data_IF_050882549367
#
_entry.id   IF_050882549367
#
_cell.length_a   1.000
_cell.length_b   1.000
_cell.length_c   1.000
_cell.angle_alpha   90.00
_cell.angle_beta   90.00
_cell.angle_gamma   90.00
#
_symmetry.space_group_name_H-M   'P 1'
#
loop_
_entity.id
_entity.type
_entity.pdbx_description
1 polymer ?
#
# COMPACT_ATOMS: atom_id res chain seq x y z
N UNK A 1 19.97 -3.54 22.21
CA UNK A 1 19.00 -4.28 23.18
C UNK A 1 19.53 -5.13 24.53
N UNK A 2 19.19 -5.35 25.13
CA UNK A 2 20.60 -5.98 26.16
C UNK A 2 20.55 -7.41 26.26
N UNK A 3 22.14 -7.66 26.02
CA UNK A 3 22.32 -8.89 25.90
C UNK A 3 21.88 -10.31 26.08
N UNK A 4 21.28 -10.72 25.48
CA UNK A 4 20.04 -11.95 25.27
C UNK A 4 20.44 -12.85 26.62
N UNK A 5 21.61 -12.87 27.36
CA UNK A 5 21.54 -13.02 29.09
C UNK A 5 20.39 -12.82 29.87
N UNK A 6 20.45 -11.41 29.97
CA UNK A 6 19.71 -10.30 31.39
C UNK A 6 17.85 -10.46 30.97
N UNK A 7 17.75 -11.20 29.29
CA UNK A 7 16.18 -10.79 28.91
C UNK A 7 15.28 -11.67 29.36
N UNK A 8 13.88 -11.01 29.68
CA UNK A 8 13.08 -11.77 30.21
C UNK A 8 12.57 -13.27 29.05
N UNK A 9 11.93 -14.17 29.91
CA UNK A 9 12.01 -14.98 29.03
C UNK A 9 11.20 -14.93 27.31
N UNK A 10 10.32 -14.24 27.46
CA UNK A 10 9.29 -13.94 26.39
C UNK A 10 10.27 -12.78 25.24
N UNK A 11 11.22 -11.90 25.62
CA UNK A 11 12.61 -11.67 24.42
C UNK A 11 13.46 -12.25 24.65
N UNK A 12 13.61 -13.11 24.81
CA UNK A 12 14.44 -14.44 24.43
C UNK A 12 14.21 -15.07 23.48
N UNK A 13 12.94 -15.88 23.62
CA UNK A 13 12.17 -16.42 22.74
C UNK A 13 12.28 -15.75 21.43
N UNK A 14 11.69 -14.58 21.19
CA UNK A 14 11.59 -13.43 19.93
C UNK A 14 13.17 -13.41 19.13
N UNK A 15 14.23 -13.01 20.51
CA UNK A 15 15.81 -13.20 19.96
C UNK A 15 16.07 -14.68 19.11
N UNK A 16 15.94 -15.13 20.11
CA UNK A 16 16.20 -17.21 18.77
C UNK A 16 15.64 -16.94 17.93
N UNK A 17 13.96 -16.35 17.57
CA UNK A 17 12.96 -16.72 16.01
C UNK A 17 14.37 -15.99 15.30
N UNK A 18 14.71 -14.47 15.62
CA UNK A 18 15.40 -13.58 14.75
C UNK A 18 16.43 -14.13 14.30
N UNK A 19 17.47 -14.71 15.54
CA UNK A 19 18.63 -15.39 14.95
C UNK A 19 18.56 -16.57 14.08
N UNK A 20 17.16 -17.48 14.35
CA UNK A 20 17.17 -18.39 13.79
C UNK A 20 18.00 -18.81 11.81
N UNK A 21 18.71 -19.33 11.80
CA UNK A 21 19.09 -19.58 10.43
C UNK A 21 17.83 -20.97 9.66
N UNK A 22 16.88 -20.78 10.36
CA UNK A 22 15.99 -22.38 9.61
C UNK A 22 14.58 -21.46 9.10
N UNK A 23 14.79 -20.20 9.35
CA UNK A 23 13.67 -19.28 8.54
C UNK A 23 14.27 -18.30 7.58
N UNK A 24 13.99 -17.81 7.20
CA UNK A 24 13.35 -16.42 6.71
C UNK A 24 12.84 -15.76 5.84
N UNK A 25 12.56 -13.93 6.04
CA UNK A 25 11.65 -13.28 5.43
C UNK A 25 10.77 -13.66 4.21
N UNK A 26 11.46 -14.72 3.46
CA UNK A 26 10.81 -15.35 2.37
C UNK A 26 9.47 -16.15 2.81
N UNK A 27 9.21 -16.51 3.72
CA UNK A 27 8.51 -17.56 3.94
C UNK A 27 7.51 -16.65 4.15
N UNK A 28 7.06 -15.51 4.90
CA UNK A 28 6.46 -15.05 5.10
C UNK A 28 5.92 -13.74 3.97
N UNK A 29 6.64 -13.54 2.93
CA UNK A 29 6.62 -13.06 1.83
C UNK A 29 5.60 -14.20 0.44
N UNK A 30 5.87 -15.69 0.46
CA UNK A 30 5.16 -15.95 0.35
C UNK A 30 3.82 -16.44 0.55
N UNK A 31 3.67 -16.21 1.79
CA UNK A 31 2.50 -16.45 2.88
C UNK A 31 1.62 -15.29 2.14
N UNK A 32 2.11 -14.04 2.42
CA UNK A 32 1.03 -12.96 1.84
C UNK A 32 0.40 -12.84 0.54
N UNK A 33 2.03 -13.30 -0.60
CA UNK A 33 1.50 -13.88 -1.87
C UNK A 33 0.46 -14.57 -1.85
N UNK A 34 0.42 -15.30 -0.88
CA UNK A 34 -0.77 -16.62 -1.76
C UNK A 34 -2.01 -16.00 -0.76
N UNK A 35 -2.19 -15.75 0.54
CA UNK A 35 -3.37 -14.80 0.43
C UNK A 35 -4.04 -13.50 0.21
N UNK A 36 -3.08 -13.01 -0.87
CA UNK A 36 -3.79 -12.25 -2.04
C UNK A 36 -4.08 -12.90 -3.39
N UNK A 37 -3.30 -14.07 -3.54
CA UNK A 37 -3.93 -14.96 -4.38
C UNK A 37 -5.21 -15.81 -4.37
N UNK A 38 -5.85 -16.19 -2.88
CA UNK A 38 -7.25 -16.27 -2.70
C UNK A 38 -7.57 -15.08 -2.85
N UNK A 39 -7.82 -13.78 -2.02
CA UNK A 39 -8.41 -12.93 -2.28
C UNK A 39 -8.55 -12.54 -3.82
N UNK A 40 -7.48 -12.53 -4.92
CA UNK A 40 -7.78 -12.47 -6.36
C UNK A 40 -8.83 -12.96 -6.99
N UNK A 41 -8.55 -14.66 -6.49
CA UNK A 41 -9.68 -15.69 -7.30
C UNK A 41 -11.08 -15.56 -6.85
N UNK A 42 -10.63 -15.10 -5.18
CA UNK A 42 -12.46 -14.13 -4.51
C UNK A 42 -12.97 -13.74 -5.63
N UNK A 43 -12.62 -11.80 -5.34
CA UNK A 43 -12.91 -11.34 -6.23
C UNK A 43 -13.06 -11.38 -8.21
N UNK A 44 -12.35 -12.45 -8.78
CA UNK A 44 -12.66 -12.91 -9.76
C UNK A 44 -13.95 -13.94 -9.73
N UNK A 45 -14.43 -14.39 -9.00
CA UNK A 45 -15.63 -15.64 -8.52
C UNK A 45 -16.66 -14.17 -8.40
N UNK A 46 -16.54 -13.26 -7.15
CA UNK A 46 -17.34 -12.21 -7.85
C UNK A 46 -17.96 -11.49 -8.92
N UNK A 47 -16.82 -11.63 -10.04
CA UNK A 47 -17.29 -10.81 -11.01
C UNK A 47 -16.96 -9.30 -10.47
N UNK A 48 -15.62 -8.77 -9.49
CA UNK A 48 -15.68 -7.84 -9.03
C UNK A 48 -14.23 -7.04 -9.91
N UNK A 49 -13.99 -5.52 -10.41
CA UNK A 49 -12.70 -5.26 -11.10
C UNK A 49 -11.92 -5.46 -9.49
N UNK A 50 -10.59 -6.11 -10.09
CA UNK A 50 -9.50 -6.07 -9.08
C UNK A 50 -8.44 -5.29 -9.18
N UNK A 51 -8.28 -4.65 -8.15
CA UNK A 51 -7.27 -3.12 -8.05
C UNK A 51 -5.86 -3.82 -7.24
N UNK A 52 -5.01 -3.58 -7.88
CA UNK A 52 -3.32 -4.08 -7.48
C UNK A 52 -2.96 -2.16 -6.70
N UNK A 53 -3.07 -1.82 -5.51
CA UNK A 53 -3.00 -0.18 -5.75
C UNK A 53 -1.27 -0.50 -4.95
N UNK A 54 -1.12 0.46 -5.24
CA UNK A 54 0.63 0.73 -5.24
C UNK A 54 0.97 2.39 -4.57
N UNK A 55 2.03 2.27 -3.76
CA UNK A 55 2.49 3.27 -2.85
C UNK A 55 3.96 3.31 -2.19
N UNK A 56 4.39 4.18 -2.46
CA UNK A 56 6.30 3.98 -1.33
C UNK A 56 5.77 4.63 0.18
N UNK A 57 6.75 4.37 1.14
CA UNK A 57 7.07 5.06 2.16
C UNK A 57 8.07 4.88 2.53
N UNK A 58 8.64 5.80 4.11
CA UNK A 58 9.63 5.47 4.44
C UNK A 58 9.33 5.18 6.27
N UNK A 59 10.54 4.34 6.09
CA UNK A 59 10.89 4.45 7.86
C UNK A 59 11.84 5.16 8.17
N UNK A 60 11.14 6.12 8.93
CA UNK A 60 12.32 7.28 9.63
C UNK A 60 12.66 6.50 10.89
N UNK A 61 14.40 7.00 11.03
CA UNK A 61 14.93 6.50 12.00
C UNK A 61 15.88 7.45 12.42
N UNK A 62 15.62 9.01 12.59
CA UNK A 62 16.58 9.98 12.81
C UNK A 62 17.58 9.60 13.94
N UNK A 63 17.33 9.12 15.09
CA UNK A 63 18.23 9.12 16.53
C UNK A 63 19.15 7.56 16.19
N UNK A 64 19.15 6.79 15.10
CA UNK A 64 19.42 5.77 15.04
C UNK A 64 21.11 6.17 14.10
N UNK A 65 22.40 5.90 14.70
CA UNK A 65 23.26 5.72 14.14
C UNK A 65 24.36 4.57 13.63
N UNK A 66 23.84 3.42 14.38
CA UNK A 66 24.25 1.53 14.48
C UNK A 66 23.68 1.02 13.36
N UNK A 67 22.92 1.47 13.31
CA UNK A 67 21.75 0.22 12.59
C UNK A 67 22.23 0.53 10.86
N UNK A 68 22.15 -1.07 10.58
CA UNK A 68 23.09 -1.27 9.43
C UNK A 68 21.87 -0.57 7.98
N UNK A 69 22.73 -0.22 6.85
CA UNK A 69 22.55 0.25 5.77
C UNK A 69 20.94 1.36 5.95
N UNK A 70 21.39 2.40 6.62
CA UNK A 70 20.73 3.37 7.08
C UNK A 70 21.10 4.60 5.58
N UNK A 71 19.83 4.75 4.93
CA UNK A 71 19.65 5.83 4.10
C UNK A 71 19.28 6.87 3.97
N UNK A 72 19.52 7.97 3.37
CA UNK A 72 18.44 8.91 3.57
C UNK A 72 17.16 9.60 2.97
N UNK A 73 16.23 9.92 3.86
CA UNK A 73 15.28 9.41 3.53
C UNK A 73 14.09 10.95 3.65
N UNK A 74 13.20 11.03 3.09
CA UNK A 74 12.45 12.66 3.48
C UNK A 74 11.59 12.40 4.47
N UNK A 75 11.85 13.66 5.97
CA UNK A 75 10.84 13.34 7.03
C UNK A 75 9.06 13.81 6.50
N UNK A 76 8.51 13.11 6.83
CA UNK A 76 6.92 14.09 6.84
C UNK A 76 6.51 13.68 8.36
N UNK A 77 7.43 13.79 9.15
CA UNK A 77 6.74 14.00 10.84
C UNK A 77 7.66 15.32 10.63
N UNK A 78 8.89 15.51 10.48
CA UNK A 78 9.90 16.68 11.04
C UNK A 78 9.07 17.96 9.53
N UNK A 79 8.56 17.97 8.44
CA UNK A 79 8.13 18.57 7.68
C UNK A 79 6.68 19.13 7.94
N UNK A 80 5.70 18.26 8.82
CA UNK A 80 4.44 18.57 9.72
C UNK A 80 5.14 19.58 10.97
N UNK A 81 5.78 19.05 11.81
CA UNK A 81 6.44 19.42 12.94
C UNK A 81 6.30 20.98 12.41
N UNK A 82 7.21 21.49 11.16
CA UNK A 82 7.33 22.65 10.56
C UNK A 82 6.54 23.64 10.34
N UNK A 83 5.02 23.05 9.81
CA UNK A 83 3.88 23.75 9.76
C UNK A 83 3.72 24.75 10.90
N UNK A 84 3.97 26.02 10.64
CA UNK A 84 3.19 26.90 11.46
C UNK A 84 1.44 27.52 10.97
N UNK A 85 0.89 27.97 12.02
CA UNK A 85 -0.49 28.55 11.85
C UNK A 85 -0.39 29.51 10.65
N UNK A 86 -1.19 29.19 9.73
CA UNK A 86 -1.41 30.79 8.85
C UNK A 86 -1.70 31.96 9.79
N UNK A 87 -1.00 32.51 9.04
CA UNK A 87 -0.93 34.31 10.05
C UNK A 87 -0.65 34.14 10.87
N UNK A 88 0.02 33.34 11.79
CA UNK A 88 1.43 33.56 12.90
C UNK A 88 2.87 33.46 12.66
N UNK A 89 3.41 33.01 12.04
CA UNK A 89 4.45 33.21 11.10
C UNK A 89 4.55 32.63 9.90
N UNK A 90 4.86 33.51 9.03
CA UNK A 90 4.61 33.02 7.23
C UNK A 90 5.66 32.35 7.00
N UNK A 91 6.58 31.77 7.73
CA UNK A 91 7.79 30.67 7.51
C UNK A 91 7.59 30.34 5.66
N UNK A 92 8.31 30.73 4.63
CA UNK A 92 8.38 30.08 3.83
C UNK A 92 8.23 28.64 3.46
N UNK A 93 7.91 27.47 2.70
CA UNK A 93 8.27 26.51 3.24
C UNK A 93 9.56 26.15 2.68
N UNK A 94 10.40 25.63 3.48
CA UNK A 94 11.32 25.33 3.49
C UNK A 94 12.14 24.11 2.76
N UNK A 95 13.81 23.92 2.05
CA UNK A 95 14.01 22.54 1.87
C UNK A 95 13.67 21.59 2.41
N UNK A 96 12.92 19.97 1.80
CA UNK A 96 12.59 19.06 2.25
C UNK A 96 13.37 18.73 3.82
N UNK A 97 12.86 18.24 4.54
CA UNK A 97 13.57 17.90 5.78
C UNK A 97 14.16 16.26 5.74
N UNK A 98 15.53 16.24 5.80
CA UNK A 98 16.39 14.36 5.50
C UNK A 98 16.70 13.86 6.50
N UNK A 99 16.02 13.11 7.21
CA UNK A 99 16.39 11.63 8.48
C UNK A 99 17.23 10.61 7.91
N UNK A 100 17.87 9.91 8.94
CA UNK A 100 18.17 8.36 8.13
C UNK A 100 17.06 7.57 8.70
N UNK A 101 17.21 6.33 7.80
CA UNK A 101 15.54 5.54 7.76
C UNK A 101 15.63 4.69 6.18
N UNK A 102 15.01 3.81 6.14
CA UNK A 102 14.76 2.93 5.11
C UNK A 102 13.49 3.39 4.27
N UNK A 103 13.70 2.79 3.08
CA UNK A 103 12.63 3.08 2.03
C UNK A 103 11.94 1.53 2.28
N UNK A 104 10.48 1.90 1.97
CA UNK A 104 9.48 0.67 1.64
C UNK A 104 8.26 1.16 0.43
N UNK A 105 7.95 -0.40 -0.49
CA UNK A 105 7.51 -0.21 -1.13
C UNK A 105 6.14 -1.16 -0.73
N UNK A 106 4.84 -1.20 -1.00
CA UNK A 106 3.85 -2.47 -0.78
C UNK A 106 2.83 -2.25 -1.82
N UNK A 107 2.52 -3.63 -2.49
CA UNK A 107 1.38 -3.77 -3.40
C UNK A 107 0.06 -3.92 -2.61
N UNK A 108 -1.11 -3.94 -2.38
CA UNK A 108 -1.95 -4.29 -1.95
C UNK A 108 -3.31 -4.70 -2.70
N UNK A 109 -3.78 -5.83 -2.75
CA UNK A 109 -5.09 -6.15 -3.53
C UNK A 109 -6.51 -5.89 -2.85
N UNK A 110 -7.31 -5.39 -3.84
CA UNK A 110 -8.79 -4.52 -3.29
C UNK A 110 -9.33 -4.87 -4.18
N UNK A 111 -10.89 -5.23 -4.03
CA UNK A 111 -11.92 -5.02 -4.67
C UNK A 111 -12.68 -3.63 -5.02
N UNK A 112 -13.63 -3.96 -5.73
CA UNK A 112 -14.61 -2.47 -5.26
C UNK A 112 -15.30 -2.03 -3.46
N UNK A 113 -15.59 -3.68 -3.08
CA UNK A 113 -15.64 -3.82 -1.46
C UNK A 113 -15.12 -4.91 -0.97
N UNK A 114 -15.25 -4.76 0.63
CA UNK A 114 -14.50 -5.76 1.02
C UNK A 114 -13.33 -5.34 1.90
N UNK A 115 -12.56 -6.26 2.02
CA UNK A 115 -11.15 -6.04 3.15
C UNK A 115 -10.08 -6.24 1.98
N UNK A 116 -9.00 -5.14 2.34
CA UNK A 116 -7.66 -5.24 1.11
C UNK A 116 -6.96 -6.46 1.72
N UNK A 117 -6.22 -6.91 0.90
CA UNK A 117 -5.13 -7.72 1.02
C UNK A 117 -3.58 -7.36 0.99
N UNK A 118 -3.09 -7.69 1.84
CA UNK A 118 -1.70 -7.60 1.12
C UNK A 118 -0.67 -8.14 0.72
N UNK A 119 -0.24 -7.70 -0.81
CA UNK A 119 0.05 -9.22 -1.64
C UNK A 119 1.59 -8.95 -1.63
N UNK A 120 2.53 -8.14 -1.25
CA UNK A 120 3.53 -7.53 -1.01
C UNK A 120 4.33 -6.68 -0.24
N UNK A 121 5.59 -7.11 0.91
CA UNK A 121 5.53 -5.25 1.46
C UNK A 121 7.25 -5.20 1.99
N UNK A 122 7.72 -4.90 0.57
CA UNK A 122 9.08 -4.55 0.13
C UNK A 122 9.85 -3.75 1.13
N UNK A 123 10.83 -3.67 2.48
CA UNK A 123 11.97 -2.80 3.01
C UNK A 123 13.24 -3.40 2.61
N UNK A 124 13.69 -2.14 2.08
CA UNK A 124 15.01 -1.79 1.41
C UNK A 124 15.79 -0.59 1.51
N UNK A 125 17.01 -0.70 0.82
CA UNK A 125 17.80 0.91 1.04
C UNK A 125 18.71 0.99 -0.14
N UNK A 126 19.05 2.40 -0.07
CA UNK A 126 19.64 3.00 -1.26
C UNK A 126 21.49 2.64 -0.58
N UNK A 127 21.70 2.13 0.23
CA UNK A 127 22.79 1.89 0.63
C UNK A 127 23.26 0.63 1.09
N UNK A 128 24.70 0.14 1.26
CA UNK A 128 25.10 -1.33 1.86
C UNK A 128 24.98 -1.95 0.75
N UNK A 129 25.40 -3.22 0.84
CA UNK A 129 25.82 -4.28 -0.05
C UNK A 129 25.01 -4.78 -1.01
N UNK A 130 23.53 -4.73 -0.37
CA UNK A 130 22.20 -5.29 -1.31
C UNK A 130 21.52 -3.55 -1.30
N UNK A 131 22.35 -2.73 -2.01
CA UNK A 131 21.50 -0.97 -2.10
C UNK A 131 20.65 -1.26 -3.56
N UNK A 132 19.33 -0.70 -3.37
CA UNK A 132 19.13 -0.73 -4.14
C UNK A 132 17.95 0.70 -5.21
N UNK A 133 17.59 0.83 -5.97
CA UNK A 133 16.68 2.19 -6.18
C UNK A 133 15.37 1.81 -6.03
N UNK A 134 14.68 2.90 -6.13
CA UNK A 134 13.11 2.51 -6.39
C UNK A 134 12.62 2.48 -7.15
N UNK A 135 13.22 2.58 -8.48
CA UNK A 135 12.61 2.23 -10.11
C UNK A 135 13.15 0.42 -9.85
N UNK A 136 14.69 -0.11 -9.54
CA UNK A 136 14.71 -1.43 -9.53
C UNK A 136 13.48 -2.11 -8.66
N UNK A 137 13.04 -1.62 -7.28
CA UNK A 137 12.07 -2.57 -6.85
C UNK A 137 10.58 -2.43 -7.57
N UNK A 138 10.25 -1.20 -7.55
CA UNK A 138 9.29 -0.96 -8.21
C UNK A 138 9.01 -1.83 -9.89
N UNK A 139 10.27 -2.02 -10.54
CA UNK A 139 10.08 -2.42 -11.48
C UNK A 139 10.07 -4.39 -11.09
N UNK A 140 10.63 -4.54 -10.19
CA UNK A 140 10.78 -6.21 -9.86
C UNK A 140 9.21 -6.28 -9.31
N UNK A 141 8.83 -5.55 -8.47
CA UNK A 141 7.36 -5.47 -7.52
C UNK A 141 6.36 -5.78 -8.57
N UNK A 142 6.41 -5.30 -9.89
CA UNK A 142 5.27 -5.00 -11.20
C UNK A 142 6.11 -6.43 -11.90
N UNK A 143 6.94 -6.67 -12.29
CA UNK A 143 6.97 -7.89 -12.94
C UNK A 143 6.66 -9.29 -12.18
N UNK A 144 6.53 -9.26 -10.94
CA UNK A 144 5.87 -10.17 -10.32
C UNK A 144 4.29 -10.26 -10.71
N UNK A 145 3.53 -9.35 -10.18
CA UNK A 145 2.22 -9.18 -10.39
C UNK A 145 1.86 -9.02 -12.40
N UNK A 146 2.53 -8.48 -12.81
CA UNK A 146 1.90 -9.01 -14.18
C UNK A 146 2.49 -10.25 -14.77
N UNK A 147 3.62 -10.95 -14.31
CA UNK A 147 3.12 -12.10 -14.97
C UNK A 147 2.51 -13.45 -13.73
N UNK A 148 1.99 -12.73 -12.68
CA UNK A 148 1.06 -13.71 -12.42
C UNK A 148 -0.43 -13.43 -12.71
N UNK A 149 -1.24 -12.21 -12.54
CA UNK A 149 -2.17 -11.64 -12.58
C UNK A 149 -2.09 -10.84 -14.34
N UNK A 150 -1.37 -10.49 -15.11
CA UNK A 150 -1.37 -9.90 -16.17
C UNK A 150 -3.05 -8.65 -15.87
N UNK A 151 -3.70 -8.54 -17.06
CA UNK A 151 -4.48 -7.69 -17.66
C UNK A 151 -5.82 -7.75 -16.72
N UNK A 152 -5.92 -9.06 -15.75
CA UNK A 152 -7.29 -8.77 -14.90
C UNK A 152 -6.71 -8.57 -13.83
N UNK A 153 -6.08 -7.21 -14.06
CA UNK A 153 -5.76 -6.49 -12.74
C UNK A 153 -5.59 -5.04 -13.62
N UNK A 154 -6.39 -3.83 -12.48
CA UNK A 154 -6.08 -2.50 -12.76
C UNK A 154 -5.19 -2.33 -11.77
N UNK A 155 -3.94 -1.34 -12.31
CA UNK A 155 -3.03 -0.97 -11.44
C UNK A 155 -2.71 -0.01 -10.70
N UNK A 156 -2.95 0.74 -9.86
CA UNK A 156 -3.42 1.95 -9.22
C UNK A 156 -2.09 2.78 -8.89
N UNK A 157 -1.85 3.82 -9.35
CA UNK A 157 -0.74 4.55 -8.99
C UNK A 157 -0.90 5.72 -8.56
N UNK A 158 -0.24 6.52 -7.50
CA UNK A 158 -0.15 7.74 -7.11
C UNK A 158 0.30 8.72 -8.14
N UNK A 159 0.51 10.33 -8.84
CA UNK A 159 1.64 11.06 -8.88
C UNK A 159 2.97 10.53 -8.85
N UNK A 160 3.43 10.18 -8.42
CA UNK A 160 4.79 9.65 -7.67
C UNK A 160 5.35 8.73 -9.16
N UNK A 161 4.60 7.99 -9.59
CA UNK A 161 4.68 7.30 -10.48
C UNK A 161 4.41 7.71 -11.96
N UNK A 162 4.33 9.15 -12.32
CA UNK A 162 3.63 9.57 -13.18
C UNK A 162 5.14 10.48 -13.44
N UNK A 163 5.26 9.67 -15.16
CA UNK A 163 7.07 10.05 -15.78
C UNK A 163 6.91 8.86 -16.87
N UNK A 164 7.65 9.10 -17.80
CA UNK A 164 7.76 8.58 -18.98
C UNK A 164 8.44 6.93 -19.08
N UNK A 165 9.12 6.82 -18.56
CA UNK A 165 10.19 5.67 -18.06
C UNK A 165 9.17 4.78 -17.90
N UNK A 166 8.21 5.30 -16.57
CA UNK A 166 7.11 4.29 -15.79
C UNK A 166 5.98 3.64 -16.87
N UNK A 167 5.29 4.39 -17.70
CA UNK A 167 4.48 4.61 -19.36
C UNK A 167 5.42 2.79 -19.65
N UNK A 168 6.67 3.47 -20.30
CA UNK A 168 7.47 2.88 -21.16
C UNK A 168 7.55 1.13 -20.47
N UNK A 169 7.44 1.28 -19.70
CA UNK A 169 7.61 -0.10 -18.35
C UNK A 169 6.17 -0.89 -18.10
N UNK A 170 5.59 -0.13 -18.03
CA UNK A 170 3.79 -0.74 -17.80
C UNK A 170 3.72 -1.33 -19.40
N UNK A 171 3.65 -0.27 -20.82
CA UNK A 171 3.28 -0.81 -21.81
C UNK A 171 4.05 -2.21 -22.33
N UNK A 172 5.78 -2.23 -21.64
CA UNK A 172 6.23 -3.60 -22.41
C UNK A 172 5.85 -4.67 -21.52
N UNK A 173 4.64 -4.70 -20.22
CA UNK A 173 4.68 -5.51 -19.06
C UNK A 173 3.05 -5.65 -19.73
N UNK A 174 2.45 -5.45 -20.23
CA UNK A 174 1.03 -5.15 -21.57
C UNK A 174 0.23 -5.19 -19.35
N UNK A 175 0.61 -4.23 -18.98
CA UNK A 175 -0.49 -4.43 -17.70
C UNK A 175 -1.81 -3.05 -17.65
N UNK A 176 -2.78 -2.94 -17.22
CA UNK A 176 -3.60 -2.29 -17.15
C UNK A 176 -3.41 -1.63 -16.07
N UNK A 177 -3.29 0.09 -16.19
CA UNK A 177 -3.17 0.94 -15.39
C UNK A 177 -4.12 2.51 -15.05
N UNK A 178 -4.22 3.05 -13.77
CA UNK A 178 -4.62 4.00 -13.68
C UNK A 178 -3.61 5.18 -13.05
N UNK A 179 -3.36 6.53 -13.55
CA UNK A 179 -2.05 7.19 -12.72
C UNK A 179 -2.44 8.45 -12.77
N UNK A 180 -2.56 8.94 -11.78
CA UNK A 180 -2.80 10.38 -12.01
C UNK A 180 -1.68 11.13 -11.75
N UNK A 181 -1.71 12.22 -13.09
CA UNK A 181 -0.70 13.41 -13.28
C UNK A 181 -0.65 14.55 -12.91
N UNK A 182 -0.05 15.40 -12.86
CA UNK A 182 -0.10 16.96 -12.31
C UNK A 182 -0.26 17.56 -13.44
N UNK A 183 -1.52 18.92 -13.76
CA UNK A 183 -1.63 19.82 -14.73
C UNK A 183 -0.58 19.98 -15.93
N UNK A 184 0.50 20.33 -15.40
CA UNK A 184 2.02 20.69 -15.95
C UNK A 184 2.82 19.74 -16.93
N UNK A 185 2.17 18.74 -16.69
CA UNK A 185 2.52 17.32 -17.76
C UNK A 185 1.98 17.40 -19.08
N UNK A 186 2.81 16.91 -20.48
CA UNK A 186 2.61 17.27 -21.80
C UNK A 186 2.12 16.04 -22.37
N UNK A 187 1.24 15.89 -22.96
CA UNK A 187 0.60 14.82 -24.09
C UNK A 187 0.14 15.62 -25.22
N UNK A 188 0.20 14.51 -26.18
CA UNK A 188 -0.08 14.90 -27.90
C UNK A 188 -1.93 14.91 -27.71
N UNK A 189 -2.71 15.81 -28.07
CA UNK A 189 -4.01 15.28 -28.60
C UNK A 189 -4.60 14.27 -29.51
N UNK A 190 -5.73 14.07 -29.80
CA UNK A 190 -6.38 13.32 -30.84
C UNK A 190 -5.70 13.95 -32.17
N UNK A 191 -5.49 15.33 -32.24
CA UNK A 191 -4.55 16.53 -33.37
C UNK A 191 -3.24 16.15 -33.84
N UNK A 192 -2.64 15.51 -32.52
CA UNK A 192 -0.76 15.58 -32.19
C UNK A 192 -0.95 17.10 -31.86
N UNK A 193 -1.67 17.50 -31.51
CA UNK A 193 -0.67 18.77 -31.00
C UNK A 193 -0.66 18.95 -29.41
N UNK A 194 0.84 18.85 -29.16
CA UNK A 194 1.33 18.68 -27.53
C UNK A 194 0.59 20.06 -26.81
N UNK A 195 0.21 19.45 -25.98
CA UNK A 195 -0.25 20.33 -24.85
C UNK A 195 -0.33 19.51 -23.39
N UNK A 196 -0.39 20.83 -22.52
CA UNK A 196 -0.47 20.35 -21.22
C UNK A 196 -1.12 19.86 -20.69
N UNK A 197 -1.61 19.00 -19.82
CA UNK A 197 -2.98 18.56 -18.89
C UNK A 197 -4.09 19.25 -18.69
N UNK A 198 -3.46 20.44 -18.44
CA UNK A 198 -3.99 21.60 -17.71
C UNK A 198 -4.47 22.90 -18.93
N UNK A 199 -3.89 22.66 -19.97
CA UNK A 199 -4.94 23.15 -21.03
C UNK A 199 -5.85 22.26 -21.45
N UNK A 200 -5.56 21.27 -21.88
CA UNK A 200 -6.82 19.68 -22.19
C UNK A 200 -8.10 19.97 -21.76
N UNK A 201 -7.58 20.00 -20.06
CA UNK A 201 -8.77 20.47 -19.01
C UNK A 201 -9.57 21.31 -19.26
N UNK A 202 -8.80 22.53 -19.62
CA UNK A 202 -9.58 23.89 -19.86
C UNK A 202 -10.62 24.39 -20.68
N UNK A 203 -9.92 23.08 -21.73
CA UNK A 203 -10.92 22.59 -23.06
C UNK A 203 -12.07 22.26 -22.99
N UNK A 204 -11.87 21.49 -22.70
CA UNK A 204 -13.34 20.26 -22.16
C UNK A 204 -14.39 20.75 -20.85
N UNK A 205 -15.70 21.15 -21.53
CA UNK A 205 -16.99 20.82 -20.10
C UNK A 205 -17.41 19.51 -19.40
N UNK A 206 -17.24 19.25 -18.25
CA UNK A 206 -17.67 17.76 -17.44
C UNK A 206 -18.68 17.36 -18.34
N UNK A 207 -18.83 16.12 -18.77
CA UNK A 207 -19.95 15.47 -19.58
C UNK A 207 -20.91 14.31 -18.53
N UNK A 208 -20.31 14.19 -17.44
CA UNK A 208 -21.44 13.94 -16.36
C UNK A 208 -21.84 14.85 -14.75
N UNK A 209 -21.56 14.91 -14.04
CA UNK A 209 -21.73 14.90 -12.45
C UNK A 209 -22.87 14.45 -11.83
N UNK A 210 -22.10 13.93 -10.78
CA UNK A 210 -22.77 12.69 -9.23
C UNK A 210 -22.38 13.56 -7.95
N UNK A 211 -22.89 13.34 -7.23
CA UNK A 211 -22.98 14.07 -6.16
C UNK A 211 -22.03 12.51 -5.04
N UNK A 212 -20.90 12.90 -4.78
CA UNK A 212 -19.99 12.01 -3.75
C UNK A 212 -19.60 12.47 -2.67
N UNK A 213 -20.17 11.53 -1.63
CA UNK A 213 -19.20 11.43 -0.41
C UNK A 213 -17.94 11.77 -0.02
N UNK A 214 -17.61 12.87 0.42
CA UNK A 214 -16.40 13.29 0.83
C UNK A 214 -15.91 13.18 2.47
N UNK A 215 -15.07 11.68 2.31
CA UNK A 215 -14.90 11.49 3.97
C UNK A 215 -14.30 12.48 4.76
N UNK A 216 -13.28 13.10 4.00
CA UNK A 216 -12.64 13.92 4.72
C UNK A 216 -12.96 15.50 5.02
N UNK A 217 -13.92 15.47 4.33
CA UNK A 217 -14.91 17.23 4.52
C UNK A 217 -16.28 16.66 5.61
N UNK A 218 -16.49 15.66 5.33
CA UNK A 218 -17.99 15.14 5.63
C UNK A 218 -19.22 15.56 4.48
N UNK A 219 -19.30 15.97 3.58
CA UNK A 219 -19.85 16.70 2.86
C UNK A 219 -19.85 15.73 1.82
N UNK A 220 -21.31 15.92 0.75
CA UNK A 220 -21.27 15.62 -0.60
C UNK A 220 -20.99 16.80 -0.79
N UNK A 221 -20.24 15.70 -2.40
CA UNK A 221 -19.43 17.18 -3.51
C UNK A 221 -20.22 16.88 -4.37
N UNK A 222 -20.50 18.21 -5.18
CA UNK A 222 -20.94 17.76 -6.77
C UNK A 222 -19.64 17.37 -7.09
N UNK A 223 -19.43 16.11 -8.37
CA UNK A 223 -18.14 15.97 -9.08
C UNK A 223 -18.12 15.74 -10.20
N UNK A 224 -17.83 16.29 -10.90
CA UNK A 224 -17.30 16.52 -12.74
C UNK A 224 -17.01 16.10 -13.17
N UNK A 225 -17.48 14.93 -14.26
CA UNK A 225 -16.18 14.14 -15.09
C UNK A 225 -16.49 14.41 -16.93
N UNK A 226 -15.04 14.29 -16.89
CA UNK A 226 -15.10 14.10 -18.51
C UNK A 226 -13.50 13.56 -18.73
N UNK A 227 -13.88 13.22 -20.09
CA UNK A 227 -12.93 12.23 -20.52
C UNK A 227 -12.19 12.62 -22.15
N UNK A 228 -11.14 11.75 -22.21
CA UNK A 228 -10.60 11.95 -23.59
C UNK A 228 -9.23 11.19 -23.92
N UNK A 229 -9.11 11.18 -25.33
CA UNK A 229 -8.04 10.42 -26.12
C UNK A 229 -6.70 11.36 -25.71
N UNK A 230 -5.86 10.54 -25.91
CA UNK A 230 -4.45 11.53 -25.49
C UNK A 230 -3.42 10.48 -25.64
N UNK A 231 -1.89 10.98 -26.72
CA UNK A 231 -0.71 10.10 -26.71
C UNK A 231 0.45 10.32 -26.07
N UNK A 232 1.26 9.60 -25.78
CA UNK A 232 2.04 10.22 -24.61
C UNK A 232 3.69 9.64 -25.46
N UNK A 233 4.65 10.16 -25.55
CA UNK A 233 6.02 9.81 -26.30
C UNK A 233 6.49 8.48 -26.11
N UNK A 234 6.47 8.47 -24.35
CA UNK A 234 7.00 6.51 -24.16
C UNK A 234 5.68 5.61 -24.04
N UNK A 235 4.63 5.65 -24.86
CA UNK A 235 4.00 5.05 -24.83
C UNK A 235 2.54 5.11 -26.44
N UNK A 236 3.15 3.30 -27.00
CA UNK A 236 3.05 3.69 -28.50
C UNK A 236 1.20 3.59 -28.30
N UNK A 237 0.41 3.11 -27.90
CA UNK A 237 -1.25 2.76 -28.31
C UNK A 237 -1.69 4.46 -27.55
N UNK A 238 -3.20 4.65 -27.82
CA UNK A 238 -3.67 5.56 -27.44
C UNK A 238 -4.16 5.52 -25.82
N UNK A 239 -3.96 6.73 -25.34
CA UNK A 239 -4.61 6.68 -23.86
C UNK A 239 -5.38 7.50 -23.78
N UNK A 240 -6.28 7.44 -22.35
CA UNK A 240 -7.24 8.02 -21.69
C UNK A 240 -6.55 8.89 -20.67
N UNK A 241 -7.17 10.13 -20.68
CA UNK A 241 -7.36 10.98 -19.43
C UNK A 241 -8.64 11.41 -18.92
N UNK A 242 -9.35 10.81 -17.88
CA UNK A 242 -9.98 11.18 -17.36
C UNK A 242 -10.17 12.43 -16.08
N UNK A 243 -10.49 13.14 -16.69
CA UNK A 243 -10.44 14.83 -15.87
C UNK A 243 -11.50 15.06 -14.75
N UNK A 244 -11.27 14.89 -13.61
CA UNK A 244 -12.59 14.81 -12.66
C UNK A 244 -11.87 16.05 -11.46
N UNK A 245 -13.26 16.54 -11.48
CA UNK A 245 -13.61 18.38 -10.91
C UNK A 245 -14.57 18.04 -9.77
N UNK A 246 -13.90 18.35 -8.66
CA UNK A 246 -14.61 18.12 -6.75
C UNK A 246 -14.45 19.11 -6.29
N UNK A 247 -14.41 20.57 -6.97
CA UNK A 247 -13.95 21.64 -5.62
C UNK A 247 -12.95 21.34 -5.38
N UNK A 248 -11.55 22.67 -6.00
CA UNK A 248 -10.20 22.64 -5.81
C UNK A 248 -9.36 22.46 -7.40
N UNK A 249 -8.40 21.99 -7.48
CA UNK A 249 -7.45 21.88 -8.78
C UNK A 249 -8.29 20.07 -9.31
N UNK A 250 -8.40 19.94 -10.48
CA UNK A 250 -8.66 19.02 -11.03
C UNK A 250 -7.55 17.58 -10.76
N UNK A 251 -7.90 16.63 -10.91
CA UNK A 251 -7.11 15.57 -10.81
C UNK A 251 -7.52 14.86 -12.58
N UNK A 252 -6.17 14.20 -12.89
CA UNK A 252 -5.64 14.10 -14.30
C UNK A 252 -5.45 12.57 -14.28
N UNK A 253 -6.42 11.90 -14.10
CA UNK A 253 -5.93 10.24 -14.44
C UNK A 253 -6.46 9.66 -15.59
N UNK A 254 -4.36 9.50 -15.94
CA UNK A 254 -4.30 8.78 -17.29
C UNK A 254 -4.35 6.83 -17.10
N UNK A 255 -5.25 6.39 -18.00
CA UNK A 255 -5.53 4.91 -17.95
C UNK A 255 -5.46 4.92 -20.06
N UNK A 256 -4.67 3.32 -19.56
CA UNK A 256 -4.56 2.58 -21.05
C UNK A 256 -5.91 2.08 -21.60
N UNK A 257 -6.84 2.06 -20.87
CA UNK A 257 -8.46 1.52 -20.92
C UNK A 257 -9.22 2.24 -21.50
N UNK A 258 -10.25 1.92 -22.19
CA UNK A 258 -10.91 2.48 -23.49
C UNK A 258 -11.85 3.25 -22.80
N UNK A 259 -12.47 4.42 -22.95
CA UNK A 259 -13.35 4.96 -21.91
C UNK A 259 -14.46 5.71 -23.39
N UNK A 260 -15.23 4.92 -23.00
CA UNK A 260 -16.50 5.87 -24.76
C UNK A 260 -18.01 5.48 -23.94
N UNK A 261 -18.13 4.96 -22.60
CA UNK A 261 -18.74 5.89 -21.77
C UNK A 261 -18.42 6.59 -20.28
N UNK A 262 -19.81 7.13 -19.89
CA UNK A 262 -19.55 8.05 -18.73
C UNK A 262 -19.10 6.81 -17.27
N UNK A 263 -19.47 5.28 -17.79
CA UNK A 263 -19.82 4.75 -16.88
C UNK A 263 -18.65 4.01 -16.74
N UNK A 264 -17.99 3.96 -17.36
CA UNK A 264 -16.20 3.43 -17.39
C UNK A 264 -15.01 4.98 -17.28
N UNK A 265 -15.54 5.64 -17.18
CA UNK A 265 -14.84 6.87 -16.68
C UNK A 265 -14.93 7.16 -15.01
N UNK A 266 -16.29 6.84 -14.36
CA UNK A 266 -16.76 6.63 -13.21
C UNK A 266 -16.35 5.87 -12.37
N UNK A 267 -15.60 4.54 -13.55
CA UNK A 267 -15.06 3.18 -12.61
C UNK A 267 -13.70 4.01 -12.46
N UNK A 268 -12.90 4.35 -13.35
CA UNK A 268 -11.38 5.01 -13.61
C UNK A 268 -11.67 5.89 -12.24
N UNK A 269 -12.44 6.36 -11.83
CA UNK A 269 -12.69 7.52 -10.90
C UNK A 269 -12.57 6.54 -9.65
N UNK A 270 -13.25 5.94 -9.26
CA UNK A 270 -13.84 4.72 -8.36
C UNK A 270 -12.53 4.30 -7.99
N UNK A 271 -11.73 3.31 -8.91
CA UNK A 271 -10.79 2.54 -8.79
C UNK A 271 -9.36 3.65 -7.91
N UNK A 272 -8.98 4.84 -8.69
CA UNK A 272 -8.38 5.70 -8.16
C UNK A 272 -8.86 6.43 -6.59
N UNK A 273 -9.78 6.37 -6.08
CA UNK A 273 -10.90 6.75 -5.10
C UNK A 273 -10.14 5.55 -4.04
N UNK A 274 -10.22 4.60 -4.38
CA UNK A 274 -9.63 3.12 -3.49
C UNK A 274 -7.79 3.48 -3.64
N UNK A 275 -7.57 4.00 -3.86
CA UNK A 275 -5.96 3.70 -3.85
C UNK A 275 -6.01 4.23 -2.18
N UNK A 276 -6.15 5.24 -1.35
CA UNK A 276 -5.51 5.40 -0.52
C UNK A 276 -5.64 4.39 0.74
N UNK A 277 -6.21 2.65 0.40
CA UNK A 277 -5.93 2.00 0.87
C UNK A 277 -4.80 1.34 1.58
N UNK A 278 -3.75 1.65 0.70
CA UNK A 278 -2.34 1.58 0.74
C UNK A 278 -1.56 2.32 1.89
N UNK A 279 -1.98 3.98 1.39
CA UNK A 279 -1.73 5.63 2.79
C UNK A 279 -2.29 4.26 4.12
N UNK A 280 -3.35 4.06 4.39
CA UNK A 280 -3.96 3.38 5.64
C UNK A 280 -3.25 2.28 5.93
N UNK A 281 -2.63 1.18 5.35
CA UNK A 281 -1.79 0.20 5.66
C UNK A 281 -0.41 1.05 6.39
N UNK A 282 -0.13 1.50 5.29
CA UNK A 282 1.45 2.22 5.99
C UNK A 282 1.08 3.58 7.34
N UNK A 283 0.03 4.50 7.24
CA UNK A 283 -0.58 4.99 8.35
C UNK A 283 -0.27 3.86 9.40
N UNK A 284 -1.12 2.81 9.64
CA UNK A 284 -1.27 1.57 10.26
C UNK A 284 -0.05 0.75 11.00
N UNK A 285 0.82 0.54 10.24
CA UNK A 285 2.06 0.07 10.46
C UNK A 285 2.73 1.45 10.89
N UNK A 286 2.65 2.56 10.94
CA UNK A 286 3.38 3.74 11.61
C UNK A 286 2.92 4.14 13.01
N UNK A 287 1.50 4.03 13.04
CA UNK A 287 1.32 4.69 14.26
C UNK A 287 1.21 3.18 15.44
N UNK A 288 0.09 2.12 14.96
CA UNK A 288 -0.51 1.65 15.70
C UNK A 288 0.76 0.29 16.30
N UNK A 289 1.30 -0.46 14.96
CA UNK A 289 2.38 -1.17 14.98
C UNK A 289 4.24 -0.61 15.60
N UNK A 290 4.05 0.77 15.62
CA UNK A 290 4.75 1.44 15.51
C UNK A 290 6.38 1.02 15.25
N UNK A 291 6.43 0.63 13.77
CA UNK A 291 7.30 0.06 12.65
C UNK A 291 8.60 0.95 13.10
N UNK A 292 8.76 2.25 13.30
CA UNK A 292 9.52 2.96 13.46
C UNK A 292 9.99 3.25 14.75
N UNK A 293 9.85 2.76 15.51
CA UNK A 293 10.46 2.51 16.87
C UNK A 293 11.25 1.45 17.21
N UNK A 294 11.47 0.54 16.22
CA UNK A 294 12.38 -0.66 16.18
C UNK A 294 13.82 -0.63 16.64
N UNK A 295 14.43 -0.98 17.75
CA UNK A 295 16.26 -0.85 17.12
C UNK A 295 16.50 -2.09 16.99
N UNK A 296 16.76 -2.81 16.20
CA UNK A 296 17.41 -4.01 15.46
C UNK A 296 18.55 -3.51 14.92
N UNK A 297 19.75 -3.28 15.06
CA UNK A 297 20.70 -2.89 14.26
C UNK A 297 21.25 -3.70 13.08
N UNK A 298 21.44 -4.85 13.17
CA UNK A 298 21.67 -6.08 12.24
C UNK A 298 20.83 -6.11 11.36
N UNK A 299 20.85 -6.29 9.62
CA UNK A 299 19.75 -6.18 8.95
C UNK A 299 19.16 -7.26 8.58
N UNK A 300 19.65 -8.41 8.52
CA UNK A 300 18.88 -9.65 8.44
C UNK A 300 17.66 -9.87 9.67
N UNK A 301 17.96 -9.84 10.91
CA UNK A 301 17.59 -9.82 11.78
C UNK A 301 16.27 -8.45 11.71
N UNK A 302 16.33 -7.34 11.56
CA UNK A 302 15.63 -6.22 11.18
C UNK A 302 14.48 -6.75 10.40
N UNK A 303 14.84 -7.20 9.18
CA UNK A 303 14.12 -7.61 7.96
C UNK A 303 13.03 -8.63 8.60
N UNK A 304 13.16 -9.86 9.14
CA UNK A 304 12.64 -10.78 9.55
C UNK A 304 11.29 -10.19 10.48
N UNK A 305 12.01 -9.41 11.59
CA UNK A 305 11.11 -8.41 12.25
C UNK A 305 10.33 -7.13 11.63
N UNK A 306 10.57 -6.91 10.45
CA UNK A 306 9.93 -6.43 9.90
C UNK A 306 8.69 -7.29 9.08
N UNK A 307 9.30 -8.06 8.61
CA UNK A 307 8.02 -8.91 8.27
C UNK A 307 7.14 -9.62 9.14
N UNK A 308 7.44 -9.84 10.14
CA UNK A 308 6.83 -10.37 11.37
C UNK A 308 5.65 -9.42 11.32
N UNK A 309 5.56 -8.32 11.47
CA UNK A 309 4.97 -6.71 11.65
C UNK A 309 4.29 -6.51 10.40
N UNK A 310 4.56 -7.05 9.31
CA UNK A 310 3.50 -7.35 7.84
C UNK A 310 2.55 -8.16 8.00
N UNK A 311 3.08 -9.63 8.94
CA UNK A 311 2.13 -10.19 9.45
C UNK A 311 1.07 -10.44 10.17
N UNK A 312 1.55 -9.70 11.10
CA UNK A 312 0.49 -9.29 12.01
C UNK A 312 -0.47 -7.99 11.55
N UNK A 313 -0.04 -7.16 10.71
CA UNK A 313 -1.01 -6.66 9.99
C UNK A 313 -2.03 -7.37 9.21
N UNK A 314 -1.26 -8.53 8.16
CA UNK A 314 -2.29 -9.18 7.25
C UNK A 314 -3.14 -10.50 8.30
N UNK A 315 -2.81 -10.50 9.27
CA UNK A 315 -3.33 -11.30 10.42
C UNK A 315 -4.48 -9.99 10.94
N UNK A 316 -4.47 -8.80 10.86
CA UNK A 316 -5.41 -7.92 11.20
C UNK A 316 -6.68 -7.55 10.45
N UNK A 317 -6.02 -7.42 9.19
CA UNK A 317 -7.15 -7.67 7.76
C UNK A 317 -8.01 -8.86 7.87
N UNK A 318 -6.89 -9.76 7.69
CA UNK A 318 -7.75 -10.90 7.83
C UNK A 318 -8.80 -10.72 8.81
N UNK A 319 -8.77 -10.79 9.76
CA UNK A 319 -9.53 -11.17 10.94
C UNK A 319 -11.10 -9.66 10.80
N UNK A 320 -10.92 -8.97 10.20
CA UNK A 320 -11.81 -8.03 9.34
C UNK A 320 -12.79 -8.70 8.28
N UNK A 321 -12.70 -9.95 7.95
CA UNK A 321 -13.80 -10.55 7.40
C UNK A 321 -14.96 -10.59 8.08
N UNK A 322 -16.34 -10.58 7.33
CA UNK A 322 -17.54 -10.83 7.85
C UNK A 322 -17.65 -12.63 8.51
N UNK A 323 -17.03 -13.36 8.08
CA UNK A 323 -16.60 -14.80 9.12
C UNK A 323 -16.26 -14.64 10.31
N UNK A 324 -15.35 -13.42 10.44
CA UNK A 324 -14.84 -13.26 12.31
C UNK A 324 -15.82 -12.47 12.80
N UNK A 325 -16.95 -11.58 12.31
CA UNK A 325 -17.99 -10.32 12.94
C UNK A 325 -18.20 -10.87 13.92
N UNK A 326 -18.62 -11.83 14.53
CA UNK A 326 -19.44 -12.47 15.66
C UNK A 326 -18.30 -12.48 16.80
N UNK A 327 -16.91 -12.98 16.46
CA UNK A 327 -15.90 -13.16 17.66
C UNK A 327 -15.35 -12.03 17.89
N UNK A 328 -15.20 -10.96 16.34
CA UNK A 328 -14.09 -9.47 17.07
C UNK A 328 -15.69 -8.58 17.76
N UNK A 329 -16.96 -8.19 17.34
CA UNK A 329 -18.58 -7.91 18.08
C UNK A 329 -17.66 -8.31 19.59
N UNK A 330 -17.56 -9.82 19.80
CA UNK A 330 -17.48 -10.25 21.13
C UNK A 330 -16.11 -9.63 22.02
N UNK A 331 -14.66 -9.64 21.29
CA UNK A 331 -13.88 -8.77 21.62
C UNK A 331 -13.87 -7.73 21.57
N UNK A 332 -14.31 -6.50 20.86
CA UNK A 332 -14.76 -5.47 21.36
C UNK A 332 -15.36 -5.42 22.45
N UNK A 333 -16.46 -5.85 22.84
CA UNK A 333 -17.55 -5.88 24.03
C UNK A 333 -16.37 -6.06 25.02
N UNK A 334 -15.73 -7.09 25.18
CA UNK A 334 -15.03 -7.80 26.53
C UNK A 334 -13.62 -6.56 26.78
N UNK A 335 -12.87 -6.60 25.69
CA UNK A 335 -11.31 -6.28 25.73
C UNK A 335 -11.14 -4.79 25.18
N UNK A 336 -12.15 -4.20 24.67
CA UNK A 336 -12.38 -2.63 24.14
C UNK A 336 -13.57 -1.94 24.08
N UNK A 337 -13.83 -2.14 25.06
CA UNK A 337 -15.87 -1.29 25.33
C UNK A 337 -15.85 0.14 25.23
N UNK A 338 -16.35 0.21 24.26
CA UNK A 338 -16.30 1.94 23.96
C UNK A 338 -18.01 2.48 24.26
N UNK A 339 -18.36 3.13 24.94
CA UNK A 339 -19.23 4.38 24.89
C UNK A 339 -20.07 5.28 24.54
N UNK A 340 -21.01 5.46 23.76
CA UNK A 340 -21.09 6.90 23.24
C UNK A 340 -21.62 6.37 21.61
N UNK A 341 -22.57 6.81 21.26
CA UNK A 341 -22.95 6.51 19.50
C UNK A 341 -22.12 6.62 18.23
N UNK A 342 -21.17 7.97 18.65
CA UNK A 342 -20.42 8.64 17.63
C UNK A 342 -19.24 7.24 17.78
N UNK A 343 -19.06 6.95 18.42
CA UNK A 343 -17.41 6.10 18.74
C UNK A 343 -18.02 4.83 18.18
N UNK A 344 -19.32 4.35 18.34
CA UNK A 344 -19.97 3.07 17.83
C UNK A 344 -19.85 2.67 16.35
N UNK A 345 -20.12 4.00 15.68
CA UNK A 345 -20.44 4.50 14.55
C UNK A 345 -19.15 4.49 13.75
N UNK A 346 -18.14 5.09 14.26
CA UNK A 346 -16.90 5.26 14.04
C UNK A 346 -15.83 4.42 13.09
N UNK A 347 -15.94 3.89 11.61
CA UNK A 347 -15.19 2.82 11.08
C UNK A 347 -13.84 2.85 11.56
N UNK A 348 -13.28 2.61 12.49
CA UNK A 348 -11.74 2.33 12.73
C UNK A 348 -11.66 0.71 13.39
N UNK A 349 -12.30 -0.30 12.63
CA UNK A 349 -12.32 -1.58 13.41
C UNK A 349 -10.60 -2.19 13.55
N UNK A 350 -9.12 -1.69 12.28
CA UNK A 350 -8.50 -2.37 12.50
C UNK A 350 -7.53 -1.93 13.83
N UNK A 351 -8.17 -0.71 14.24
CA UNK A 351 -7.11 0.45 15.38
C UNK A 351 -7.49 -0.56 16.84
N UNK A 352 -8.86 -0.47 16.82
CA UNK A 352 -9.52 -0.80 18.40
C UNK A 352 -9.31 -2.36 18.10
N UNK A 353 -9.02 -2.88 16.82
CA UNK A 353 -9.05 -4.64 17.20
C UNK A 353 -7.85 -4.88 17.65
N UNK A 354 -6.83 -4.33 17.48
CA UNK A 354 -5.59 -4.51 17.54
C UNK A 354 -5.29 -4.25 19.26
N UNK A 355 -5.74 -2.86 19.55
CA UNK A 355 -6.11 -2.87 21.37
C UNK A 355 -6.91 -3.98 21.56
N UNK A 356 -7.49 -4.44 21.54
CA UNK A 356 -9.10 -5.42 22.18
C UNK A 356 -7.83 -6.67 22.12
N UNK A 357 -7.53 -7.03 20.87
CA UNK A 357 -6.33 -8.43 20.99
C UNK A 357 -5.38 -7.98 21.87
N UNK A 358 -4.14 -6.85 22.03
CA UNK A 358 -3.31 -7.06 22.94
C UNK A 358 -3.72 -7.17 24.43
N UNK A 359 -5.47 -6.81 24.98
CA UNK A 359 -5.62 -6.38 26.06
C UNK A 359 -5.98 -8.01 26.20
N UNK A 360 -6.89 -8.47 25.32
CA UNK A 360 -7.08 -10.35 25.44
C UNK A 360 -5.89 -11.45 25.69
N UNK A 361 -4.95 -11.17 24.93
CA UNK A 361 -3.71 -11.79 25.01
C UNK A 361 -2.48 -11.50 26.18
N UNK A 362 -2.86 -10.02 26.87
CA UNK A 362 -2.39 -10.02 27.86
C UNK A 362 -2.71 -10.40 29.23
N UNK A 363 -4.72 -10.79 29.20
CA UNK A 363 -5.35 -11.73 30.23
C UNK A 363 -4.95 -12.90 29.90
N UNK A 364 -5.60 -13.36 28.77
CA UNK A 364 -5.44 -14.53 28.71
C UNK A 364 -4.07 -15.21 27.89
N UNK A 365 -3.23 -15.77 28.38
CA UNK A 365 -1.87 -16.35 27.97
C UNK A 365 -2.11 -17.27 27.23
N UNK A 366 -2.38 -17.41 25.68
CA UNK A 366 -3.11 -18.38 24.35
C UNK A 366 -1.76 -19.62 24.94
N UNK A 367 -1.97 -20.87 25.23
CA UNK A 367 -1.36 -22.05 25.61
C UNK A 367 -1.60 -22.53 24.03
N UNK A 368 -1.26 -22.14 22.67
CA UNK A 368 -1.26 -22.60 21.59
C UNK A 368 0.09 -24.04 21.58
N UNK A 369 -1.39 -25.21 22.07
CA UNK A 369 -1.62 -27.16 21.58
C UNK A 369 -0.57 -26.75 20.17
N UNK A 370 0.20 -26.45 19.54
CA UNK A 370 0.68 -26.50 18.16
C UNK A 370 0.53 -28.09 18.03
N UNK A 371 -1.02 -28.43 17.83
CA UNK A 371 -0.94 -29.84 16.86
C UNK A 371 -0.49 -29.51 15.64
N UNK A 372 1.09 -30.33 15.29
CA UNK A 372 1.36 -30.52 14.49
C UNK A 372 0.99 -31.49 13.13
N UNK A 373 -0.58 -31.49 13.05
CA UNK A 373 -1.51 -32.02 12.35
C UNK A 373 -1.87 -31.22 11.36
N UNK A 374 -1.56 -29.94 10.87
CA UNK A 374 -1.63 -29.63 9.55
C UNK A 374 -0.66 -29.83 8.51
N UNK A 375 -0.94 -30.95 7.98
CA UNK A 375 -0.48 -30.85 6.55
C UNK A 375 -0.48 -29.38 5.46
N UNK A 376 1.45 -29.29 5.53
CA UNK A 376 1.20 -28.14 4.46
C UNK A 376 -0.27 -28.83 3.31
N UNK A 377 -0.72 -27.59 3.16
CA UNK A 377 -1.75 -27.68 1.82
C UNK A 377 -0.76 -28.08 0.54
N UNK A 378 -0.85 -28.57 -0.48
CA UNK A 378 -0.42 -28.85 -1.77
C UNK A 378 0.55 -28.08 -1.96
N UNK A 379 -0.39 -26.46 -2.21
CA UNK A 379 -0.13 -25.57 -3.45
C UNK A 379 1.96 -24.74 -2.32
N UNK A 380 1.82 -25.33 -0.98
CA UNK A 380 3.19 -24.69 -0.11
C UNK A 380 4.56 -25.60 -0.48
N UNK A 381 4.03 -26.74 -1.43
CA UNK A 381 5.10 -27.43 -1.91
C UNK A 381 5.83 -27.21 -3.31
N UNK A 382 4.90 -26.68 -4.05
CA UNK A 382 5.20 -26.12 -5.33
C UNK A 382 5.58 -25.08 -5.63
N UNK A 383 5.82 -24.06 -4.67
CA UNK A 383 6.34 -22.94 -4.53
C UNK A 383 7.94 -22.58 -4.37
N UNK A 384 8.22 -24.10 -3.21
CA UNK A 384 9.95 -24.42 -3.42
C UNK A 384 10.37 -25.28 -4.13
N UNK A 385 9.82 -25.62 -4.77
CA UNK A 385 10.45 -26.86 -5.98
C UNK A 385 11.11 -26.47 -7.31
N UNK A 386 10.27 -24.93 -7.68
CA UNK A 386 11.14 -24.27 -8.80
C UNK A 386 12.16 -24.03 -8.58
N UNK A 387 13.21 -23.74 -7.48
CA UNK A 387 14.41 -23.34 -7.57
C UNK A 387 15.51 -24.30 -7.44
N UNK A 388 15.07 -25.60 -7.29
CA UNK A 388 15.86 -26.41 -7.13
C UNK A 388 16.33 -27.37 -9.08
N UNK A 389 15.56 -27.02 -9.75
CA UNK A 389 15.84 -26.94 -11.23
C UNK A 389 16.49 -26.05 -12.59
N UNK A 390 17.30 -24.93 -11.88
CA UNK A 390 18.43 -24.71 -12.48
C UNK A 390 19.67 -24.20 -12.08
N UNK A 391 19.99 -24.82 -12.03
CA UNK A 391 21.34 -25.97 -11.78
C UNK A 391 21.79 -26.63 -12.04
N UNK A 392 21.96 -27.09 -13.58
CA UNK A 392 22.40 -27.81 -14.45
C UNK A 392 22.95 -27.35 -15.54
#
# INVERSE_FOLDING_TARGET
MLSGRQATAGEKRIHRLLTSEKWSEELIRIFQWNQAQERYEELKREGEEILVVWDGSEIEKPESQKAEDLCAVRSSKAARRKKSRKGIFNQPGGKPIIVQGYEWTACVVVGEKGKPSLAMMDFWSRRGPDAQTTKEEEEKMLAKVAREWGRNVLHVFDRGYAGGPWLEMMWRRHVDFVIRWKKGHHFFDENGEENSLGQLGKKKRSRDHRMIWDAVKHENRKTGITWMQVRHASYSETLWVVIVRRGGEPWYLVTNRCIETEEQAWKIYKAYCRRWQVETVFRYEKSELAIETIRIWKKEKRNKFFHIISLVHSLLLHLLDDDYRDIITWIFREYCHRTGKKQKEAKVPIYRLRWALSRFFQEIRPVFLFAWNVQPSTAFHQGLNVRSQNSG
#
